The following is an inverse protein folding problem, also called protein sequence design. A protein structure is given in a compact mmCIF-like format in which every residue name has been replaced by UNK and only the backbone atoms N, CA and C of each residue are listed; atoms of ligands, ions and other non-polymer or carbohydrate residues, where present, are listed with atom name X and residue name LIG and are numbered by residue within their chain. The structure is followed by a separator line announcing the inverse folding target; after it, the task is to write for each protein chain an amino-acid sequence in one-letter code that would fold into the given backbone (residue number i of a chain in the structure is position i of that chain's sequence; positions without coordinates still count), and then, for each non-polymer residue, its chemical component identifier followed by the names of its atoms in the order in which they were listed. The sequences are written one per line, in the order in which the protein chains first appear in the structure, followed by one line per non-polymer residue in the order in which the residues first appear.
data_IF_275414715084
#
_entry.id   IF_275414715084
#
_cell.length_a   1.000
_cell.length_b   1.000
_cell.length_c   1.000
_cell.angle_alpha   90.00
_cell.angle_beta   90.00
_cell.angle_gamma   90.00
#
_symmetry.space_group_name_H-M   'P 1'
#
loop_
_entity.id
_entity.type
_entity.pdbx_description
1 polymer ?
#
# COMPACT_ATOMS: atom_id res chain seq x y z
N UNK A 1 43.37 5.91 13.48
CA UNK A 1 42.77 5.94 12.39
C UNK A 1 42.06 7.15 11.99
N UNK A 2 41.98 8.31 11.13
CA UNK A 2 41.03 9.55 11.01
C UNK A 2 40.19 8.73 10.11
N UNK A 3 38.89 7.98 10.20
CA UNK A 3 37.39 8.05 9.37
C UNK A 3 38.17 8.95 8.34
N UNK A 4 38.25 8.42 7.04
CA UNK A 4 37.75 9.26 5.17
C UNK A 4 36.40 10.01 5.13
N UNK A 5 35.87 10.71 5.11
CA UNK A 5 34.66 10.97 4.47
C UNK A 5 34.72 10.79 3.30
N UNK A 6 33.74 9.81 3.37
CA UNK A 6 33.18 9.11 1.90
C UNK A 6 32.93 10.22 0.79
N UNK A 7 33.45 10.32 -0.36
CA UNK A 7 32.76 11.70 -1.06
C UNK A 7 31.85 10.91 -2.07
N UNK A 8 31.06 12.07 -2.45
CA UNK A 8 29.94 11.77 -2.79
C UNK A 8 29.96 11.34 -4.28
N UNK A 9 29.21 10.11 -4.32
CA UNK A 9 29.21 9.74 -5.88
C UNK A 9 28.84 10.52 -7.02
N UNK A 10 28.01 11.54 -6.99
CA UNK A 10 28.12 12.61 -8.07
C UNK A 10 29.23 12.90 -8.22
N UNK A 11 29.72 13.56 -7.50
CA UNK A 11 31.11 13.84 -7.12
C UNK A 11 32.01 12.88 -8.29
N UNK A 12 32.30 11.83 -8.29
CA UNK A 12 32.95 10.79 -8.55
C UNK A 12 32.66 10.69 -9.58
N UNK A 13 31.32 10.83 -10.35
CA UNK A 13 30.79 10.77 -12.01
C UNK A 13 31.22 12.12 -12.08
N UNK A 14 30.83 13.22 -12.13
CA UNK A 14 30.99 14.15 -12.47
C UNK A 14 32.72 14.52 -12.81
N UNK A 15 33.36 13.92 -12.09
CA UNK A 15 35.18 13.92 -12.48
C UNK A 15 35.33 12.94 -13.64
N UNK A 16 34.54 11.65 -13.15
CA UNK A 16 35.11 10.59 -14.42
C UNK A 16 34.76 11.28 -15.84
N UNK A 17 33.34 12.17 -16.26
CA UNK A 17 33.00 13.03 -17.11
C UNK A 17 33.98 13.74 -17.53
N UNK A 18 34.74 14.82 -16.89
CA UNK A 18 35.59 15.48 -16.86
C UNK A 18 36.84 14.93 -17.69
N UNK A 19 37.96 13.81 -16.63
CA UNK A 19 39.15 12.89 -17.20
C UNK A 19 38.84 12.41 -18.80
N UNK A 20 37.21 11.83 -18.41
CA UNK A 20 37.52 11.31 -20.10
C UNK A 20 37.06 12.00 -21.35
N UNK A 21 37.07 13.72 -20.73
CA UNK A 21 36.65 14.33 -21.86
C UNK A 21 38.68 14.92 -22.15
N UNK A 22 39.53 15.24 -21.39
CA UNK A 22 40.73 15.62 -21.04
C UNK A 22 41.97 14.74 -21.24
N UNK A 23 41.48 13.15 -20.92
CA UNK A 23 42.42 12.29 -20.96
C UNK A 23 42.17 11.59 -22.47
N UNK A 24 41.03 11.85 -23.12
CA UNK A 24 40.71 10.38 -23.81
C UNK A 24 40.07 8.98 -23.23
N UNK A 25 39.93 8.70 -22.02
CA UNK A 25 40.39 7.44 -21.36
C UNK A 25 38.61 6.98 -21.79
N UNK A 26 38.79 5.18 -21.84
CA UNK A 26 37.44 4.83 -21.69
C UNK A 26 36.74 5.26 -20.13
N UNK A 27 35.21 4.58 -20.59
CA UNK A 27 34.79 5.01 -19.43
C UNK A 27 35.09 4.63 -18.16
N UNK A 28 35.21 3.18 -18.14
CA UNK A 28 35.80 2.16 -16.99
C UNK A 28 36.77 3.13 -16.07
N UNK A 29 37.88 3.02 -17.51
CA UNK A 29 39.28 3.99 -16.53
C UNK A 29 39.15 5.11 -16.05
N UNK A 30 38.33 6.33 -16.81
CA UNK A 30 38.12 7.58 -15.95
C UNK A 30 37.41 7.74 -14.62
N UNK A 31 36.65 6.41 -14.16
CA UNK A 31 35.91 6.28 -13.08
C UNK A 31 37.23 5.30 -12.01
N UNK A 32 37.84 4.72 -12.54
CA UNK A 32 39.10 4.47 -11.78
C UNK A 32 40.05 5.60 -11.44
N UNK A 33 40.50 6.23 -12.30
CA UNK A 33 40.80 7.82 -11.69
C UNK A 33 40.66 8.28 -11.12
N UNK A 34 39.21 8.71 -11.32
CA UNK A 34 38.25 9.66 -10.81
C UNK A 34 38.53 9.56 -8.95
N UNK A 35 38.16 7.75 -8.96
CA UNK A 35 38.17 7.04 -7.22
C UNK A 35 39.83 7.09 -7.00
N UNK A 36 40.52 7.23 -7.66
CA UNK A 36 41.85 7.74 -7.07
C UNK A 36 42.28 9.08 -6.52
N UNK A 37 41.82 9.94 -7.24
CA UNK A 37 42.15 11.05 -7.48
C UNK A 37 41.17 11.93 -5.72
N UNK A 38 40.09 10.74 -5.70
CA UNK A 38 39.72 11.08 -4.16
C UNK A 38 39.94 9.90 -2.79
N UNK A 39 40.86 9.29 -3.61
CA UNK A 39 41.72 8.67 -2.40
C UNK A 39 41.51 6.66 -1.88
N UNK A 40 40.55 6.26 -3.18
CA UNK A 40 40.55 4.86 -2.91
C UNK A 40 41.57 4.01 -4.09
N UNK A 41 41.24 3.23 -3.84
CA UNK A 41 41.98 1.95 -5.10
C UNK A 41 41.40 2.19 -6.51
N UNK A 42 40.58 1.96 -6.47
CA UNK A 42 39.70 1.80 -7.50
C UNK A 42 38.28 2.10 -7.56
N UNK A 43 37.46 2.45 -8.47
CA UNK A 43 35.94 2.60 -8.61
C UNK A 43 34.98 1.41 -8.00
N UNK A 44 35.94 0.47 -8.17
CA UNK A 44 35.07 -1.08 -7.20
C UNK A 44 35.65 -0.60 -5.72
N UNK A 45 36.60 -0.45 -5.42
CA UNK A 45 36.79 -0.23 -3.82
C UNK A 45 36.05 0.98 -3.69
N UNK A 46 35.93 2.15 -4.21
CA UNK A 46 35.15 3.37 -3.97
C UNK A 46 33.12 2.93 -3.52
N UNK A 47 33.03 1.88 -4.42
CA UNK A 47 31.47 1.58 -4.33
C UNK A 47 31.14 0.69 -3.20
N UNK A 48 32.58 -0.93 -3.20
CA UNK A 48 32.51 -1.23 -1.61
C UNK A 48 32.55 -0.73 -0.28
N UNK A 49 33.14 0.58 -0.42
CA UNK A 49 33.47 1.41 0.67
C UNK A 49 31.85 2.05 0.98
N UNK A 50 31.56 2.93 0.07
CA UNK A 50 30.29 3.36 -0.27
C UNK A 50 28.76 3.09 0.41
N UNK A 51 28.79 1.65 -0.09
CA UNK A 51 27.81 0.50 0.10
C UNK A 51 28.32 0.46 1.57
N UNK A 52 29.32 0.00 2.19
CA UNK A 52 29.45 -0.26 3.53
C UNK A 52 28.87 0.92 4.59
N UNK A 53 29.32 2.25 4.44
CA UNK A 53 29.87 3.58 4.78
C UNK A 53 27.71 3.71 4.79
N UNK A 54 26.87 3.36 3.57
CA UNK A 54 25.19 3.37 3.81
C UNK A 54 24.86 2.38 4.68
N UNK A 55 25.11 1.23 4.40
CA UNK A 55 24.87 0.28 5.80
C UNK A 55 25.00 0.66 7.84
N UNK A 56 26.41 1.25 7.41
CA UNK A 56 26.52 1.94 8.53
C UNK A 56 25.80 2.86 8.98
N UNK A 57 25.13 3.81 8.05
CA UNK A 57 24.71 5.23 8.53
C UNK A 57 23.16 4.75 8.38
N UNK A 58 22.68 4.10 7.95
CA UNK A 58 20.88 3.69 8.45
C UNK A 58 21.02 2.82 9.73
N UNK A 59 20.81 3.72 10.75
CA UNK A 59 20.13 3.50 11.96
C UNK A 59 19.50 2.17 12.09
N UNK A 60 19.84 1.07 12.87
CA UNK A 60 19.08 -0.30 12.81
C UNK A 60 17.65 0.15 12.86
N UNK A 61 17.06 -1.16 12.53
CA UNK A 61 15.94 -1.00 12.78
C UNK A 61 14.80 -0.97 13.94
N UNK A 62 16.20 -1.86 15.20
CA UNK A 62 15.79 -1.43 16.29
C UNK A 62 16.10 -0.25 16.84
N UNK A 63 17.15 0.62 16.26
CA UNK A 63 17.60 2.33 17.14
C UNK A 63 16.02 3.03 16.26
N UNK A 64 15.50 2.83 15.30
CA UNK A 64 14.23 3.69 14.88
C UNK A 64 12.80 3.16 15.83
N UNK A 65 12.69 1.72 16.03
CA UNK A 65 11.41 1.64 16.73
C UNK A 65 11.99 1.80 17.86
N UNK A 66 13.04 1.88 18.60
CA UNK A 66 13.04 2.90 19.93
C UNK A 66 13.30 4.13 19.75
N UNK A 67 13.15 4.79 19.40
CA UNK A 67 13.24 6.30 18.85
C UNK A 67 11.58 6.42 18.61
N UNK A 68 10.89 5.93 17.79
CA UNK A 68 9.28 6.12 17.69
C UNK A 68 9.13 6.31 19.12
N UNK A 69 9.18 4.95 19.68
CA UNK A 69 8.35 4.62 21.13
C UNK A 69 8.74 5.77 22.30
N UNK A 70 10.16 6.33 21.79
CA UNK A 70 10.65 7.30 22.54
C UNK A 70 9.86 8.63 22.05
N UNK A 71 9.50 9.05 21.49
CA UNK A 71 9.03 10.34 20.87
C UNK A 71 7.24 10.39 21.16
N UNK A 72 7.63 11.84 21.66
CA UNK A 72 6.04 12.34 22.87
C UNK A 72 5.74 13.39 22.04
N UNK A 73 6.33 13.83 20.72
CA UNK A 73 5.19 14.60 19.92
C UNK A 73 4.29 13.70 18.80
N UNK A 74 3.34 13.70 18.97
CA UNK A 74 2.33 13.01 18.06
C UNK A 74 2.72 13.08 16.86
N UNK A 75 2.74 14.29 16.13
CA UNK A 75 3.15 14.53 14.82
C UNK A 75 4.62 14.03 14.12
N UNK A 76 5.30 14.04 15.04
CA UNK A 76 6.67 13.47 14.93
C UNK A 76 6.68 11.86 14.71
N UNK A 77 5.84 11.66 15.77
CA UNK A 77 6.11 9.68 16.17
C UNK A 77 5.00 9.33 15.26
N UNK A 78 4.56 10.16 14.35
CA UNK A 78 3.69 9.57 12.81
C UNK A 78 4.42 9.18 12.00
N UNK A 79 5.02 10.47 11.56
CA UNK A 79 6.13 11.10 10.78
C UNK A 79 6.91 9.31 10.52
N UNK A 80 7.55 9.45 11.94
CA UNK A 80 8.35 8.53 11.93
C UNK A 80 8.20 7.08 12.02
N UNK A 81 7.03 6.39 12.16
CA UNK A 81 6.14 5.67 12.20
C UNK A 81 6.20 5.27 10.83
N UNK A 82 4.96 5.89 9.67
CA UNK A 82 5.24 5.56 8.36
C UNK A 82 6.45 5.56 7.66
N UNK A 83 7.74 6.46 8.23
CA UNK A 83 9.01 6.16 7.24
C UNK A 83 9.24 5.22 8.02
N UNK A 84 9.38 4.27 9.16
CA UNK A 84 9.61 3.03 9.46
C UNK A 84 9.07 1.96 8.73
N UNK A 85 7.38 1.95 8.38
CA UNK A 85 6.56 0.95 7.69
C UNK A 85 7.31 1.26 6.20
N UNK A 86 7.36 2.12 5.54
CA UNK A 86 7.98 2.46 3.99
C UNK A 86 9.35 1.98 4.12
N UNK A 87 9.77 2.55 5.11
CA UNK A 87 11.82 2.17 4.02
C UNK A 87 12.22 0.21 4.93
N UNK A 88 11.38 -0.40 5.66
CA UNK A 88 11.67 -1.83 5.76
C UNK A 88 10.99 -2.22 4.93
N UNK A 89 10.01 -2.27 4.66
CA UNK A 89 8.87 -3.08 4.31
C UNK A 89 8.07 -3.68 5.74
N UNK A 90 7.90 -3.59 6.66
CA UNK A 90 7.28 -3.82 7.92
C UNK A 90 6.45 -4.85 7.68
N UNK A 91 6.84 -6.35 8.34
CA UNK A 91 5.47 -6.98 7.96
C UNK A 91 3.92 -6.63 8.91
N UNK A 92 2.68 -7.05 8.36
CA UNK A 92 1.79 -6.59 8.83
C UNK A 92 1.89 -6.65 10.42
N UNK A 93 2.03 -7.48 10.94
CA UNK A 93 2.12 -8.36 12.11
C UNK A 93 3.06 -6.72 13.28
N UNK A 94 3.92 -6.66 12.92
CA UNK A 94 5.39 -5.14 13.28
C UNK A 94 4.26 -4.19 13.14
N UNK A 95 3.62 -3.48 11.99
CA UNK A 95 2.84 -2.63 11.35
C UNK A 95 1.71 -2.69 12.57
N UNK A 96 0.97 -3.92 12.82
CA UNK A 96 -0.04 -3.31 13.82
C UNK A 96 0.63 -3.40 15.22
N UNK A 97 1.98 -3.93 15.46
CA UNK A 97 2.16 -3.52 16.89
C UNK A 97 2.80 -2.35 16.50
N UNK A 98 2.83 -0.86 16.03
CA UNK A 98 3.12 0.20 15.90
C UNK A 98 2.30 1.08 16.32
N UNK A 99 0.85 0.55 15.53
CA UNK A 99 -0.50 1.30 15.42
C UNK A 99 -1.06 1.05 16.96
N UNK A 100 -0.46 0.20 17.75
CA UNK A 100 -1.28 -0.26 18.78
C UNK A 100 -0.36 0.85 19.67
N UNK A 101 0.29 1.65 19.27
CA UNK A 101 0.71 3.05 20.13
C UNK A 101 0.03 3.78 19.76
N UNK A 102 -0.58 4.20 19.06
CA UNK A 102 -1.51 5.19 19.05
C UNK A 102 -3.02 4.65 18.73
N UNK A 103 -3.29 3.42 19.90
CA UNK A 103 -4.67 3.06 20.21
C UNK A 103 -6.09 4.41 20.26
N UNK A 104 -5.57 5.49 21.07
CA UNK A 104 -6.58 6.47 22.04
C UNK A 104 -5.75 7.17 21.01
N UNK A 105 -5.38 7.27 19.83
CA UNK A 105 -5.90 8.56 18.61
C UNK A 105 -6.08 8.28 17.77
N UNK A 106 -7.34 8.23 17.59
CA UNK A 106 -7.97 7.56 15.84
C UNK A 106 -7.74 8.78 15.13
N UNK A 107 -7.61 10.03 14.76
CA UNK A 107 -6.79 10.72 14.16
C UNK A 107 -5.45 10.49 13.51
N UNK A 108 -4.73 9.81 14.40
CA UNK A 108 -3.71 9.34 14.55
C UNK A 108 -3.28 8.12 12.99
N UNK A 109 -4.37 6.91 13.64
CA UNK A 109 -4.38 5.74 13.02
C UNK A 109 -4.82 5.78 11.72
N UNK A 110 -5.80 6.85 11.80
CA UNK A 110 -6.58 7.21 10.42
C UNK A 110 -5.15 8.09 9.79
N UNK A 111 -4.35 8.92 9.82
CA UNK A 111 -3.63 9.52 9.07
C UNK A 111 -2.45 8.73 8.63
N UNK A 112 -2.00 7.75 9.56
CA UNK A 112 -0.74 6.50 9.49
C UNK A 112 -1.53 5.51 8.23
N UNK A 113 -2.43 5.01 8.01
CA UNK A 113 -3.10 3.90 7.59
C UNK A 113 -3.72 4.57 6.14
N UNK A 114 -4.13 6.01 5.88
CA UNK A 114 -4.07 6.28 4.75
C UNK A 114 -2.98 6.76 3.79
N UNK A 115 -1.89 7.36 4.73
CA UNK A 115 -0.53 7.54 3.90
C UNK A 115 -0.24 6.09 3.16
N UNK A 116 0.23 5.20 4.39
CA UNK A 116 0.07 3.80 3.78
C UNK A 116 -0.20 3.18 2.91
N UNK A 117 -1.52 3.49 2.46
CA UNK A 117 -2.58 2.99 1.89
C UNK A 117 -2.98 1.24 2.58
N UNK A 118 -3.13 1.17 3.77
CA UNK A 118 -2.96 0.13 4.75
C UNK A 118 -3.73 -1.03 4.63
N UNK A 119 -3.53 -2.25 4.00
CA UNK A 119 -4.13 -2.98 3.30
C UNK A 119 -5.45 -3.03 2.37
N UNK A 120 -5.20 -1.58 1.38
CA UNK A 120 -6.27 -1.32 1.06
C UNK A 120 -6.72 -2.83 -0.30
N UNK A 121 -5.59 -2.69 -0.58
CA UNK A 121 -5.39 -4.11 -1.94
C UNK A 121 -6.46 -5.32 -1.85
N UNK A 122 -5.43 -5.45 -0.02
CA UNK A 122 -6.26 -6.81 0.15
C UNK A 122 -7.72 -6.98 0.73
N UNK A 123 -7.99 -5.86 1.25
CA UNK A 123 -9.22 -5.67 1.79
C UNK A 123 -10.28 -5.90 0.43
N UNK A 124 -10.11 -5.06 -0.93
CA UNK A 124 -11.22 -4.61 -1.75
C UNK A 124 -10.69 -6.39 -2.47
N UNK A 125 -9.88 -7.11 -2.76
CA UNK A 125 -9.30 -8.31 -3.26
C UNK A 125 -10.60 -9.71 -2.17
N UNK A 126 -10.21 -9.19 -1.01
CA UNK A 126 -11.38 -9.94 -0.03
C UNK A 126 -12.96 -9.46 -0.25
N UNK A 127 -13.29 -8.97 0.00
CA UNK A 127 -14.64 -8.17 -0.52
C UNK A 127 -14.90 -8.41 -2.41
N UNK A 128 -13.95 -8.72 -2.77
CA UNK A 128 -14.39 -9.01 -4.07
C UNK A 128 -14.60 -11.11 -4.34
N UNK A 129 -13.50 -11.32 -3.42
CA UNK A 129 -13.45 -13.20 -3.41
C UNK A 129 -15.57 -13.38 -2.50
N UNK A 130 -15.56 -12.72 -2.12
CA UNK A 130 -16.81 -13.12 -1.03
C UNK A 130 -17.87 -12.86 -2.15
N UNK A 131 -18.49 -11.86 -2.93
CA UNK A 131 -18.86 -12.00 -4.03
C UNK A 131 -19.34 -13.28 -5.05
N UNK A 132 -17.67 -13.86 -5.08
CA UNK A 132 -17.64 -15.01 -5.94
C UNK A 132 -18.10 -16.15 -5.30
N UNK A 133 -18.58 -16.17 -3.90
CA UNK A 133 -18.88 -17.10 -3.34
C UNK A 133 -20.23 -17.30 -3.97
N UNK A 134 -21.21 -18.87 -3.18
CA UNK A 134 -22.56 -18.93 -3.47
C UNK A 134 -23.41 -17.89 -3.08
N UNK A 135 -23.12 -17.32 -1.88
CA UNK A 135 -23.92 -16.46 -0.67
C UNK A 135 -23.72 -15.25 -1.58
N UNK A 136 -22.53 -14.70 -2.55
CA UNK A 136 -22.47 -13.29 -2.50
C UNK A 136 -23.04 -13.40 -4.29
N UNK A 137 -23.15 -14.89 -4.49
CA UNK A 137 -23.92 -14.74 -6.11
C UNK A 137 -24.93 -14.72 -5.93
N UNK A 138 -25.65 -15.18 -5.23
CA UNK A 138 -26.69 -15.33 -4.55
C UNK A 138 -27.47 -13.79 -4.10
N UNK A 139 -26.60 -13.17 -3.56
CA UNK A 139 -27.17 -11.88 -3.48
C UNK A 139 -27.48 -10.83 -4.27
N UNK A 140 -26.28 -11.50 -5.66
CA UNK A 140 -25.96 -10.47 -6.61
C UNK A 140 -27.59 -10.52 -7.29
N UNK A 141 -27.51 -12.03 -7.27
CA UNK A 141 -29.25 -12.98 -8.89
C UNK A 141 -30.12 -12.30 -8.28
N UNK A 142 -30.14 -11.95 -6.95
CA UNK A 142 -32.06 -11.61 -6.06
C UNK A 142 -31.67 -10.39 -6.55
N UNK A 143 -31.00 -9.10 -6.66
CA UNK A 143 -30.79 -8.05 -6.93
C UNK A 143 -31.43 -7.39 -8.74
N UNK A 144 -30.30 -8.04 -9.32
CA UNK A 144 -30.15 -8.27 -10.75
C UNK A 144 -29.62 -9.65 -11.34
N UNK A 145 -30.85 -10.42 -11.55
CA UNK A 145 -30.70 -12.24 -12.20
C UNK A 145 -29.98 -11.88 -13.76
N UNK A 146 -29.13 -13.09 -13.66
CA UNK A 146 -28.31 -12.99 -14.34
C UNK A 146 -26.79 -12.31 -14.63
N UNK A 147 -26.43 -11.83 -13.60
CA UNK A 147 -25.38 -10.80 -13.39
C UNK A 147 -24.70 -11.49 -12.48
N UNK A 148 -22.92 -11.02 -13.00
CA UNK A 148 -22.06 -11.59 -12.12
C UNK A 148 -21.30 -10.73 -11.42
N UNK A 149 -20.49 -10.62 -10.79
CA UNK A 149 -19.75 -9.87 -10.03
C UNK A 149 -18.60 -9.61 -10.57
N UNK A 150 -18.01 -7.99 -11.05
CA UNK A 150 -16.77 -7.77 -12.24
C UNK A 150 -16.21 -7.02 -11.28
N UNK A 151 -16.27 -6.47 -10.91
CA UNK A 151 -14.97 -5.51 -9.97
C UNK A 151 -15.45 -4.77 -8.64
N UNK A 152 -14.67 -4.91 -7.55
CA UNK A 152 -15.63 -3.95 -6.72
C UNK A 152 -14.14 -2.58 -5.97
N UNK A 153 -14.58 -1.46 -5.96
CA UNK A 153 -14.12 -0.55 -5.52
C UNK A 153 -14.19 -0.31 -4.24
N UNK A 154 -13.88 0.00 -3.23
CA UNK A 154 -13.63 0.63 -1.73
C UNK A 154 -12.88 2.24 -1.57
N UNK A 155 -14.07 2.32 -0.64
CA UNK A 155 -13.88 4.35 -0.30
C UNK A 155 -13.73 4.52 1.05
N UNK A 156 -13.80 5.64 1.40
CA UNK A 156 -14.12 6.11 2.96
C UNK A 156 -13.84 5.20 4.34
N UNK A 157 -12.64 5.06 3.89
CA UNK A 157 -12.36 3.87 4.86
C UNK A 157 -11.70 4.64 5.97
N UNK A 158 -12.20 4.00 7.57
CA UNK A 158 -11.83 4.41 9.05
C UNK A 158 -11.46 3.31 9.18
N UNK A 159 -10.45 3.30 10.19
CA UNK A 159 -9.36 2.84 10.50
C UNK A 159 -9.16 2.83 12.56
N UNK A 160 -9.34 1.75 13.23
CA UNK A 160 -9.83 1.42 14.61
C UNK A 160 -8.70 0.48 14.95
N UNK A 161 -8.10 0.67 16.34
CA UNK A 161 -7.60 -0.73 16.95
C UNK A 161 -8.61 -0.97 18.28
N UNK A 162 -8.74 -2.27 18.06
CA UNK A 162 -9.74 -2.61 19.08
C UNK A 162 -9.31 -3.99 19.56
N UNK A 163 -9.24 -4.28 20.83
CA UNK A 163 -8.80 -5.74 21.27
C UNK A 163 -7.29 -5.94 20.66
N UNK A 164 -6.85 -5.62 20.08
CA UNK A 164 -5.13 -5.23 19.60
C UNK A 164 -5.52 -6.10 18.20
N UNK A 165 -7.03 -5.95 17.21
CA UNK A 165 -7.04 -6.20 15.97
C UNK A 165 -7.16 -4.86 15.29
N UNK A 166 -6.99 -5.00 13.91
CA UNK A 166 -7.16 -3.93 13.05
C UNK A 166 -8.68 -3.73 12.71
N UNK A 167 -9.19 -2.80 13.01
CA UNK A 167 -11.06 -2.77 12.51
C UNK A 167 -10.93 -1.85 11.28
N UNK A 168 -11.72 -2.35 10.54
CA UNK A 168 -12.10 -1.18 9.08
C UNK A 168 -13.26 -1.07 8.94
N UNK A 169 -13.66 -0.34 9.17
CA UNK A 169 -15.03 0.51 8.50
C UNK A 169 -14.96 0.91 7.31
N UNK A 170 -16.22 1.11 5.41
CA UNK A 170 -15.76 1.48 4.78
C UNK A 170 -16.84 1.50 4.14
N UNK A 171 -16.96 1.84 2.46
CA UNK A 171 -17.60 2.07 1.31
C UNK A 171 -17.51 0.87 0.65
N UNK A 172 -18.20 0.25 -0.23
CA UNK A 172 -17.89 0.10 -1.98
C UNK A 172 -18.79 0.30 -2.62
N UNK A 173 -18.32 0.09 -3.76
CA UNK A 173 -19.14 -0.21 -5.05
C UNK A 173 -18.63 -1.21 -5.89
N UNK A 174 -19.73 -2.58 -6.27
CA UNK A 174 -19.49 -3.16 -7.08
C UNK A 174 -19.99 -2.80 -7.87
N UNK A 175 -18.88 -3.48 -9.12
CA UNK A 175 -19.87 -3.75 -10.60
C UNK A 175 -20.26 -4.74 -11.02
N UNK A 176 -20.97 -5.08 -11.85
CA UNK A 176 -21.56 -6.14 -12.17
C UNK A 176 -21.81 -6.48 -13.56
N UNK A 177 -21.63 -7.23 -14.33
CA UNK A 177 -21.93 -7.56 -15.85
C UNK A 177 -22.73 -8.61 -16.09
N UNK A 178 -23.45 -8.49 -17.11
CA UNK A 178 -24.24 -9.44 -17.47
C UNK A 178 -23.88 -10.65 -17.94
N UNK A 179 -24.24 -12.20 -17.80
CA UNK A 179 -23.55 -13.20 -17.34
C UNK A 179 -23.28 -13.83 -19.12
N UNK A 180 -24.64 -13.82 -19.35
CA UNK A 180 -24.55 -14.28 -20.92
C UNK A 180 -23.78 -13.33 -22.30
N UNK A 181 -23.15 -14.14 -23.14
CA UNK A 181 -22.45 -13.79 -23.71
C UNK A 181 -23.88 -13.50 -25.07
N UNK A 182 -23.93 -11.77 -25.39
CA UNK A 182 -24.62 -11.51 -26.48
C UNK A 182 -24.17 -10.96 -27.69
N UNK A 183 -25.16 -11.47 -28.98
CA UNK A 183 -24.97 -11.30 -30.19
C UNK A 183 -24.95 -9.78 -30.65
N UNK A 184 -23.08 -8.87 -30.96
CA UNK A 184 -23.03 -7.70 -30.88
C UNK A 184 -23.98 -7.08 -31.88
N UNK A 185 -23.67 -8.05 -33.16
CA UNK A 185 -25.07 -7.33 -34.09
C UNK A 185 -26.60 -7.31 -33.79
N UNK A 186 -27.15 -8.04 -32.81
CA UNK A 186 -28.22 -7.76 -32.46
C UNK A 186 -28.90 -6.59 -31.74
N UNK A 187 -29.40 -5.69 -32.05
CA UNK A 187 -30.11 -4.67 -31.59
C UNK A 187 -30.72 -4.74 -30.07
N UNK A 188 -31.00 -6.00 -29.74
CA UNK A 188 -31.51 -6.39 -28.28
C UNK A 188 -30.36 -6.01 -27.24
N UNK A 189 -28.83 -6.00 -27.85
CA UNK A 189 -27.56 -6.54 -26.91
C UNK A 189 -28.03 -4.58 -26.15
N UNK A 190 -28.18 -3.86 -27.28
CA UNK A 190 -28.29 -2.33 -27.04
C UNK A 190 -28.99 -2.05 -25.63
N UNK A 191 -30.25 -3.08 -25.22
CA UNK A 191 -31.57 -2.61 -24.57
C UNK A 191 -31.07 -2.62 -22.77
N UNK A 192 -31.37 -1.45 -22.20
CA UNK A 192 -31.17 -1.34 -20.89
C UNK A 192 -30.99 -2.27 -19.97
N UNK A 193 -31.67 -3.73 -19.65
CA UNK A 193 -31.28 -4.66 -18.86
C UNK A 193 -30.33 -5.50 -18.74
N UNK A 194 -29.40 -5.78 -19.88
CA UNK A 194 -27.95 -6.24 -20.26
C UNK A 194 -26.95 -5.10 -20.26
N UNK A 195 -27.14 -3.98 -19.39
CA UNK A 195 -26.07 -2.79 -19.03
C UNK A 195 -25.90 -3.30 -18.03
N UNK A 196 -24.36 -3.16 -17.82
CA UNK A 196 -23.84 -3.21 -16.29
C UNK A 196 -24.81 -2.58 -15.38
N UNK A 197 -24.36 -3.18 -13.90
CA UNK A 197 -24.79 -2.51 -12.90
C UNK A 197 -23.55 -2.07 -11.68
N UNK A 198 -24.34 -1.53 -11.05
CA UNK A 198 -23.46 -0.49 -10.29
C UNK A 198 -24.87 -0.60 -8.52
N UNK A 199 -23.66 -1.64 -7.54
CA UNK A 199 -24.31 -1.44 -6.32
C UNK A 199 -23.65 -0.85 -4.76
N UNK A 200 -23.98 -0.43 -4.55
CA UNK A 200 -23.31 0.20 -3.61
C UNK A 200 -23.55 -0.59 -2.19
N UNK A 201 -22.04 -0.28 -1.15
CA UNK A 201 -22.64 -0.99 0.16
C UNK A 201 -21.77 -0.43 1.53
N UNK A 202 -21.89 -0.77 2.23
CA UNK A 202 -20.99 -0.97 3.40
C UNK A 202 -20.40 -1.87 3.94
N UNK A 203 -19.36 -1.74 4.51
CA UNK A 203 -18.56 -2.83 5.63
C UNK A 203 -17.42 -2.59 6.81
N UNK A 204 -18.01 -3.84 7.46
CA UNK A 204 -17.08 -3.92 8.66
C UNK A 204 -16.36 -5.11 8.85
N UNK A 205 -15.17 -4.76 8.94
CA UNK A 205 -14.03 -6.32 9.01
C UNK A 205 -12.88 -6.15 9.78
N UNK A 206 -12.63 -7.08 10.52
CA UNK A 206 -11.17 -7.07 11.33
C UNK A 206 -10.25 -8.01 10.47
N UNK A 207 -9.21 -7.35 11.54
CA UNK A 207 -7.79 -7.97 10.51
C UNK A 207 -6.89 -8.59 11.82
N UNK A 208 -6.53 -9.70 12.02
CA UNK A 208 -5.84 -9.56 13.28
C UNK A 208 -4.27 -10.24 13.03
N UNK A 209 -3.39 -10.02 13.52
CA UNK A 209 -2.21 -10.10 13.68
C UNK A 209 -1.52 -11.02 12.47
N UNK A 210 -1.69 -12.02 12.10
CA UNK A 210 -2.02 -12.96 11.18
C UNK A 210 -2.12 -12.82 9.39
N UNK A 211 -3.08 -11.30 9.54
CA UNK A 211 -3.43 -10.62 8.11
C UNK A 211 -4.70 -11.49 7.83
N UNK A 212 -5.48 -12.51 8.79
CA UNK A 212 -6.85 -12.93 8.61
C UNK A 212 -7.94 -11.83 8.69
N UNK A 213 -8.26 -11.63 7.46
CA UNK A 213 -9.71 -10.61 7.33
C UNK A 213 -11.21 -11.72 7.89
N UNK A 214 -11.97 -10.87 8.71
CA UNK A 214 -13.20 -11.50 9.04
C UNK A 214 -14.01 -10.44 8.72
N UNK A 215 -15.68 -10.60 8.47
CA UNK A 215 -16.28 -9.63 8.52
C UNK A 215 -16.90 -9.41 9.87
N UNK A 216 -17.19 -8.30 10.34
CA UNK A 216 -18.24 -7.90 11.16
C UNK A 216 -19.62 -7.93 10.60
N UNK A 217 -19.28 -7.02 9.65
CA UNK A 217 -20.88 -7.02 9.06
C UNK A 217 -20.73 -6.74 7.31
N UNK A 218 -21.31 -6.71 6.35
CA UNK A 218 -21.63 -6.36 5.09
C UNK A 218 -22.64 -6.25 4.83
N UNK A 219 -22.88 -5.15 3.85
CA UNK A 219 -24.74 -5.20 3.25
C UNK A 219 -24.28 -4.27 1.88
N UNK A 220 -25.24 -4.65 1.06
CA UNK A 220 -25.65 -4.40 -0.60
C UNK A 220 -26.76 -3.86 -0.74
N UNK A 221 -26.51 -2.50 -1.06
CA UNK A 221 -27.60 -1.65 -1.71
C UNK A 221 -27.79 -1.92 -3.30
N UNK A 222 -29.22 -1.52 -3.34
CA UNK A 222 -29.13 -0.62 -5.21
C UNK A 222 -29.20 0.78 -5.32
N UNK A 223 -28.64 1.25 -5.85
CA UNK A 223 -29.18 2.97 -6.31
C UNK A 223 -30.53 2.80 -7.26
N UNK A 224 -31.46 2.83 -6.36
CA UNK A 224 -32.84 3.05 -6.61
C UNK A 224 -33.18 4.74 -7.15
N UNK A 225 -32.86 5.48 -8.19
CA UNK A 225 -33.26 6.81 -8.30
C UNK A 225 -34.58 7.18 -6.98
N UNK A 226 -34.09 7.70 -6.00
CA UNK A 226 -35.09 8.38 -4.87
C UNK A 226 -35.47 7.01 -3.27
N UNK A 227 -35.12 6.18 -3.57
CA UNK A 227 -34.99 5.53 -2.09
C UNK A 227 -34.55 4.41 -1.73
N UNK A 228 -33.54 4.74 -0.74
CA UNK A 228 -32.52 3.57 -0.35
C UNK A 228 -33.54 2.57 0.82
N UNK A 229 -33.36 1.45 0.18
CA UNK A 229 -33.51 -0.03 0.72
C UNK A 229 -32.50 -0.50 1.12
N UNK A 230 -31.57 -0.40 2.24
CA UNK A 230 -31.16 -1.02 3.26
C UNK A 230 -31.18 -1.84 4.07
N UNK A 231 -30.40 -3.23 3.49
CA UNK A 231 -30.44 -4.79 4.09
C UNK A 231 -29.15 -4.56 4.86
N UNK A 232 -29.61 -4.87 6.58
CA UNK A 232 -27.89 -5.16 7.70
C UNK A 232 -28.00 -6.35 7.46
N UNK A 233 -26.91 -7.08 7.52
CA UNK A 233 -26.61 -8.46 7.87
C UNK A 233 -26.05 -9.08 9.48
N UNK A 234 -26.16 -10.20 10.30
CA UNK A 234 -25.48 -10.10 11.18
C UNK A 234 -24.61 -11.52 11.04
#
# INVERSE_FOLDING_TARGET
MKKKSIVLLSFIKQRARQLKKERSFSQSQAYDEAAKEAGFSNYKNYLNLSEANRKQSKPGKEALLKKILSENETPKKIKLAIAFIQNYGAPFRETLGILKQFQYSETAIQAMCEELNLMKYEIQSFLFNDFLTDEGRYEINFRASNFIAKEVSISDLTYEIDEGVLCVEGRYVLKAEFEFELDEDDPINKAERFKNREFDGSFGIEIDQNKKITFVHSDIGEEFEGLYQVASFR
#
